data_IF_497135852267
#
_entry.id   IF_497135852267
#
_cell.length_a   1.000
_cell.length_b   1.000
_cell.length_c   1.000
_cell.angle_alpha   90.00
_cell.angle_beta   90.00
_cell.angle_gamma   90.00
#
_symmetry.space_group_name_H-M   'P 1'
#
loop_
_entity.id
_entity.type
_entity.pdbx_description
1 polymer ?
#
# COMPACT_ATOMS: atom_id res chain seq x y z
N UNK A 1 10.17 -4.10 -9.52
CA UNK A 1 10.50 -3.03 -9.15
C UNK A 1 11.78 -2.77 -9.05
N UNK A 2 12.42 -1.73 -9.85
CA UNK A 2 14.01 -1.38 -9.69
C UNK A 2 14.33 -0.61 -8.41
N UNK A 3 15.06 -1.37 -7.92
CA UNK A 3 15.55 -0.24 -6.47
C UNK A 3 15.85 0.69 -6.77
N UNK A 4 15.23 2.04 -5.59
CA UNK A 4 15.98 3.54 -6.30
C UNK A 4 17.59 3.54 -6.22
N UNK A 5 18.26 4.46 -6.23
CA UNK A 5 19.68 4.90 -6.36
C UNK A 5 19.59 5.05 -5.02
N UNK A 6 20.77 4.21 -3.64
CA UNK A 6 21.46 4.70 -2.75
C UNK A 6 21.10 5.77 -2.28
N UNK A 7 21.05 6.09 -0.94
CA UNK A 7 21.28 7.43 -0.15
C UNK A 7 22.83 7.92 -0.76
N UNK A 8 23.87 7.10 -0.13
CA UNK A 8 25.60 7.40 -0.17
C UNK A 8 25.23 8.05 -1.72
N UNK A 9 25.38 7.26 -2.70
CA UNK A 9 25.31 7.75 -4.23
C UNK A 9 25.03 9.14 -4.34
N UNK A 10 23.62 9.39 -3.81
CA UNK A 10 23.06 10.77 -4.36
C UNK A 10 23.84 11.87 -3.47
N UNK A 11 23.99 11.45 -2.38
CA UNK A 11 25.10 12.40 -1.47
C UNK A 11 26.22 12.67 -2.03
N UNK A 12 27.42 11.70 -2.68
CA UNK A 12 28.34 11.71 -3.19
C UNK A 12 27.76 12.33 -4.79
N UNK A 13 26.89 12.26 -4.89
CA UNK A 13 26.60 13.21 -6.49
C UNK A 13 26.23 14.72 -6.28
N UNK A 14 26.12 14.66 -5.31
CA UNK A 14 25.77 16.36 -4.54
C UNK A 14 27.07 16.86 -4.36
N UNK A 15 27.88 16.40 -3.55
CA UNK A 15 29.36 16.67 -3.13
C UNK A 15 29.90 17.37 -4.78
N UNK A 16 29.63 16.40 -5.54
CA UNK A 16 30.31 16.61 -7.21
C UNK A 16 30.00 17.89 -7.81
N UNK A 17 28.64 18.06 -7.68
CA UNK A 17 28.09 19.54 -8.27
C UNK A 17 28.07 20.54 -7.52
N UNK A 18 28.43 20.42 -6.39
CA UNK A 18 28.85 21.51 -5.42
C UNK A 18 30.15 21.49 -5.67
N UNK A 19 31.09 20.56 -5.87
CA UNK A 19 32.75 21.19 -6.32
C UNK A 19 32.57 21.26 -7.69
N UNK A 20 31.80 21.73 -8.17
CA UNK A 20 31.66 22.31 -9.69
C UNK A 20 32.36 21.18 -11.11
N UNK A 21 31.83 19.81 -10.58
CA UNK A 21 31.30 18.96 -11.76
C UNK A 21 30.08 19.17 -12.56
N UNK A 22 30.11 18.86 -13.72
CA UNK A 22 28.97 18.54 -14.51
C UNK A 22 28.63 17.54 -14.08
N UNK A 23 27.07 17.35 -14.40
CA UNK A 23 26.14 16.43 -14.56
C UNK A 23 26.60 15.21 -14.81
N UNK A 24 27.43 14.99 -16.19
CA UNK A 24 27.69 13.81 -16.55
C UNK A 24 29.21 13.39 -16.20
N UNK A 25 30.16 14.16 -15.54
CA UNK A 25 31.19 13.83 -14.86
C UNK A 25 31.20 12.82 -13.86
N UNK A 26 30.00 13.76 -13.11
CA UNK A 26 29.39 13.40 -11.86
C UNK A 26 28.93 11.65 -11.61
N UNK A 27 28.26 11.96 -13.11
CA UNK A 27 27.88 10.20 -13.44
C UNK A 27 28.45 9.28 -13.65
N UNK A 28 29.50 9.62 -14.54
CA UNK A 28 30.42 8.59 -14.91
C UNK A 28 31.30 8.59 -13.90
N UNK A 29 31.77 9.67 -12.24
CA UNK A 29 32.81 9.01 -11.22
C UNK A 29 32.00 7.77 -10.39
N UNK A 30 30.43 7.96 -10.30
CA UNK A 30 29.78 7.16 -10.15
C UNK A 30 29.03 5.79 -10.44
N UNK A 31 29.25 5.55 -11.82
CA UNK A 31 28.74 4.63 -13.03
C UNK A 31 27.51 4.70 -12.61
N UNK A 32 27.14 5.37 -13.00
CA UNK A 32 25.52 5.89 -13.04
C UNK A 32 25.15 6.24 -14.55
N UNK A 33 24.32 6.02 -14.43
CA UNK A 33 23.32 6.35 -16.43
C UNK A 33 23.80 8.19 -16.56
N UNK A 34 24.17 8.60 -17.75
CA UNK A 34 24.02 10.57 -17.84
C UNK A 34 22.85 10.61 -17.72
N UNK A 35 22.00 10.20 -18.07
CA UNK A 35 20.45 10.64 -18.16
C UNK A 35 19.82 10.57 -16.51
N UNK A 36 20.34 9.66 -15.63
CA UNK A 36 20.27 9.68 -13.97
C UNK A 36 21.10 10.96 -13.77
N UNK A 37 22.10 11.19 -14.06
CA UNK A 37 23.01 12.18 -13.32
C UNK A 37 22.32 13.75 -14.12
N UNK A 38 22.11 13.87 -14.73
CA UNK A 38 20.86 14.83 -15.58
C UNK A 38 19.68 15.06 -14.82
N UNK A 39 18.79 14.07 -14.51
CA UNK A 39 18.34 14.53 -13.17
C UNK A 39 18.35 14.81 -12.35
N UNK A 40 19.51 14.10 -10.89
CA UNK A 40 20.05 14.50 -10.16
C UNK A 40 20.71 16.02 -10.17
N UNK A 41 21.02 16.30 -11.07
CA UNK A 41 21.64 17.67 -11.23
C UNK A 41 20.67 18.77 -11.32
N UNK A 42 19.59 18.40 -12.00
CA UNK A 42 18.82 19.38 -12.17
C UNK A 42 17.75 19.92 -10.87
N UNK A 43 17.77 18.40 -9.91
CA UNK A 43 17.22 18.80 -8.16
C UNK A 43 18.18 19.47 -7.28
N UNK A 44 19.67 19.30 -7.61
CA UNK A 44 20.36 19.86 -7.12
C UNK A 44 20.29 21.59 -6.81
N UNK A 45 20.39 21.86 -8.65
CA UNK A 45 20.14 23.20 -8.59
C UNK A 45 18.84 24.06 -8.01
N UNK A 46 17.88 23.18 -8.34
CA UNK A 46 16.49 23.65 -7.53
C UNK A 46 16.52 24.09 -6.14
N UNK A 47 17.86 23.02 -5.73
CA UNK A 47 17.89 23.11 -3.73
C UNK A 47 16.94 21.84 -3.38
N UNK A 48 16.55 21.17 -3.79
CA UNK A 48 15.70 20.15 -3.77
C UNK A 48 16.47 18.85 -3.46
N UNK A 49 16.20 18.13 -1.62
CA UNK A 49 16.61 16.92 -1.36
C UNK A 49 17.05 15.70 -2.19
N UNK A 50 18.01 15.52 -2.50
CA UNK A 50 18.13 14.16 -2.79
C UNK A 50 17.47 13.13 -2.67
N UNK A 51 16.44 12.87 -1.96
CA UNK A 51 16.03 11.64 -1.13
C UNK A 51 15.55 10.68 -2.00
N UNK A 52 15.75 9.38 -2.00
CA UNK A 52 14.22 8.43 -2.55
C UNK A 52 12.79 8.54 -2.15
N UNK A 53 12.08 8.99 -2.94
CA UNK A 53 10.77 8.93 -2.71
C UNK A 53 10.18 7.45 -2.33
N UNK A 54 9.38 7.21 -1.49
CA UNK A 54 8.62 5.94 -0.74
C UNK A 54 7.99 5.21 -2.32
N UNK A 55 9.37 4.36 -2.78
CA UNK A 55 8.53 3.39 -3.49
C UNK A 55 7.93 2.07 -3.03
N UNK A 56 6.67 1.64 -3.21
CA UNK A 56 6.15 0.62 -3.17
C UNK A 56 4.96 0.95 -3.37
N UNK A 57 4.00 -0.10 -2.82
CA UNK A 57 2.11 0.11 -2.12
C UNK A 57 2.11 1.50 -1.03
N UNK A 58 1.03 2.19 -1.35
CA UNK A 58 1.03 3.13 -0.50
C UNK A 58 0.86 2.53 1.04
N UNK A 59 1.43 2.89 1.76
CA UNK A 59 0.92 2.29 3.53
C UNK A 59 -0.22 2.57 3.67
N UNK A 60 -1.35 2.01 4.46
CA UNK A 60 -2.66 1.79 4.27
C UNK A 60 -3.67 0.81 4.22
N UNK A 61 -4.96 0.94 3.97
CA UNK A 61 -5.61 0.06 4.52
C UNK A 61 -6.74 -0.14 3.08
N UNK A 62 -6.23 0.88 2.29
CA UNK A 62 -6.70 0.34 0.55
C UNK A 62 -8.03 1.49 0.83
N UNK A 63 -9.06 1.47 0.84
CA UNK A 63 -10.69 1.86 0.40
C UNK A 63 -11.52 0.91 1.82
N UNK A 64 -10.91 0.42 2.69
CA UNK A 64 -10.90 -0.10 4.16
C UNK A 64 -10.63 1.23 5.41
N UNK A 65 -9.79 2.02 4.74
CA UNK A 65 -9.12 2.99 5.67
C UNK A 65 -10.07 4.18 6.35
N UNK A 66 -10.81 4.38 6.14
CA UNK A 66 -12.13 5.09 6.74
C UNK A 66 -13.18 4.61 7.13
N UNK A 67 -13.41 3.27 6.76
CA UNK A 67 -14.40 2.74 7.47
C UNK A 67 -13.99 1.24 8.80
N UNK A 68 -12.59 2.01 9.15
CA UNK A 68 -12.22 0.96 10.07
C UNK A 68 -13.38 1.04 11.47
N UNK A 69 -13.73 2.03 12.14
CA UNK A 69 -14.61 2.25 12.88
C UNK A 69 -15.60 1.36 12.91
N UNK A 70 -16.40 1.35 11.47
CA UNK A 70 -17.40 0.80 11.49
C UNK A 70 -17.13 -0.88 11.73
N UNK A 71 -16.02 -1.14 11.03
CA UNK A 71 -15.53 -2.62 11.04
C UNK A 71 -15.78 -2.80 12.21
N UNK A 72 -14.97 -2.27 13.14
CA UNK A 72 -14.49 -2.53 14.48
C UNK A 72 -16.04 -2.80 15.41
N UNK A 73 -17.03 -1.49 15.07
CA UNK A 73 -18.06 -1.52 15.61
C UNK A 73 -19.15 -2.67 15.13
N UNK A 74 -19.17 -2.93 14.34
CA UNK A 74 -20.42 -4.27 13.53
C UNK A 74 -19.99 -5.71 14.19
N UNK A 75 -18.18 -5.61 14.46
CA UNK A 75 -17.59 -7.14 14.93
C UNK A 75 -17.78 -7.40 16.66
N UNK A 76 -17.92 -6.27 17.47
CA UNK A 76 -17.69 -5.93 18.84
C UNK A 76 -19.26 -6.02 18.77
N UNK A 77 -20.37 -5.50 18.29
CA UNK A 77 -21.27 -5.58 18.28
C UNK A 77 -22.17 -7.54 18.24
N UNK A 78 -21.74 -7.83 17.15
CA UNK A 78 -21.61 -9.14 16.68
C UNK A 78 -20.28 -9.88 16.13
N UNK A 79 -20.13 -10.97 17.30
CA UNK A 79 -18.18 -11.40 17.63
C UNK A 79 -18.45 -12.20 16.42
N UNK A 80 -19.59 -13.36 15.94
CA UNK A 80 -19.63 -14.89 15.73
C UNK A 80 -20.66 -14.06 13.83
N UNK A 81 -20.69 -12.53 13.36
CA UNK A 81 -20.54 -12.12 12.47
C UNK A 81 -20.26 -12.60 11.27
N UNK A 82 -20.37 -13.35 10.38
CA UNK A 82 -19.97 -13.94 9.08
C UNK A 82 -18.86 -12.68 7.99
N UNK A 83 -18.42 -13.34 7.56
CA UNK A 83 -17.24 -12.35 6.64
C UNK A 83 -18.69 -11.94 5.47
N UNK A 84 -19.42 -12.55 4.94
CA UNK A 84 -20.70 -12.30 3.69
C UNK A 84 -21.48 -11.32 4.51
N UNK A 85 -22.28 -11.51 5.46
CA UNK A 85 -22.82 -10.29 6.29
C UNK A 85 -22.24 -9.01 6.67
N UNK A 86 -20.49 -9.39 6.82
CA UNK A 86 -19.88 -7.73 6.90
C UNK A 86 -19.71 -7.04 5.91
N UNK A 87 -19.64 -7.88 4.36
CA UNK A 87 -19.22 -7.25 3.52
C UNK A 87 -20.52 -7.14 3.20
N UNK A 88 -21.97 -7.71 3.20
CA UNK A 88 -23.52 -6.90 2.97
C UNK A 88 -23.88 -5.87 3.68
N UNK A 89 -23.48 -5.32 5.05
CA UNK A 89 -23.37 -4.60 5.96
C UNK A 89 -22.52 -3.46 5.23
N UNK A 90 -21.28 -3.50 4.92
CA UNK A 90 -20.34 -2.47 4.15
C UNK A 90 -20.78 -2.03 2.83
N UNK A 91 -21.22 -2.68 1.98
CA UNK A 91 -21.97 -2.16 1.07
C UNK A 91 -23.51 -1.31 1.28
N UNK A 92 -24.47 -1.84 2.23
CA UNK A 92 -26.14 -1.38 2.55
C UNK A 92 -25.29 0.16 3.13
N UNK A 93 -24.53 0.15 4.15
CA UNK A 93 -24.80 1.55 4.54
C UNK A 93 -23.44 2.41 4.11
N UNK A 94 -22.58 2.26 3.35
CA UNK A 94 -21.29 2.90 2.91
C UNK A 94 -21.25 3.12 1.37
N UNK A 95 -22.03 1.99 0.67
CA UNK A 95 -22.09 1.34 -0.70
C UNK A 95 -20.44 0.87 -1.05
N UNK A 96 -19.95 0.14 -0.08
CA UNK A 96 -18.29 -0.07 -0.36
C UNK A 96 -18.38 -1.59 -0.88
N UNK A 97 -18.04 -1.89 -2.00
CA UNK A 97 -17.71 -3.17 -2.32
C UNK A 97 -16.58 -3.52 -2.37
N UNK A 98 -16.20 -4.72 -0.97
CA UNK A 98 -14.96 -5.38 -1.08
C UNK A 98 -14.71 -6.63 -1.04
N UNK A 99 -14.10 -7.26 -1.38
CA UNK A 99 -14.01 -8.84 -1.18
C UNK A 99 -13.58 -9.14 0.10
N UNK A 100 -14.47 -10.56 0.67
CA UNK A 100 -14.05 -11.03 2.05
C UNK A 100 -12.60 -11.53 2.39
N UNK A 101 -11.92 -11.98 1.36
CA UNK A 101 -10.32 -11.82 1.90
C UNK A 101 -9.83 -10.51 1.58
N UNK A 102 -10.12 -9.48 1.29
CA UNK A 102 -10.10 -7.60 2.08
C UNK A 102 -10.39 -7.92 3.41
N UNK A 103 -11.53 -7.86 3.28
CA UNK A 103 -11.89 -7.68 5.20
C UNK A 103 -10.86 -8.47 5.98
N UNK A 104 -10.86 -9.79 6.29
CA UNK A 104 -10.36 -10.87 6.16
C UNK A 104 -8.76 -10.25 7.37
N UNK A 105 -8.02 -10.10 5.68
CA UNK A 105 -6.71 -9.32 6.13
C UNK A 105 -7.06 -8.06 6.77
N UNK A 106 -8.02 -7.14 6.53
CA UNK A 106 -8.16 -5.87 7.57
C UNK A 106 -8.48 -5.88 9.12
N UNK A 107 -9.89 -6.99 9.47
CA UNK A 107 -9.43 -7.37 10.78
C UNK A 107 -8.52 -8.07 11.57
N UNK A 108 -7.64 -9.04 10.48
CA UNK A 108 -6.29 -9.42 10.96
C UNK A 108 -5.09 -8.31 11.24
N UNK A 109 -5.58 -7.50 10.97
CA UNK A 109 -4.35 -5.78 10.91
C UNK A 109 -4.75 -4.92 12.23
N UNK A 110 -5.96 -5.14 12.42
CA UNK A 110 -6.62 -4.84 13.79
C UNK A 110 -6.48 -5.12 14.88
N UNK A 111 -5.63 -6.79 14.60
CA UNK A 111 -5.69 -7.90 15.84
C UNK A 111 -6.57 -8.70 16.13
N UNK A 112 -7.78 -8.52 15.22
CA UNK A 112 -9.10 -9.96 15.61
C UNK A 112 -8.58 -10.61 14.88
N UNK A 113 -8.28 -11.90 16.04
CA UNK A 113 -7.97 -13.29 15.57
C UNK A 113 -9.09 -14.16 15.58
N UNK A 114 -10.08 -14.60 14.78
CA UNK A 114 -10.89 -16.01 14.83
C UNK A 114 -10.65 -17.47 15.23
N UNK A 115 -10.81 -17.27 16.77
CA UNK A 115 -10.50 -18.93 17.21
C UNK A 115 -11.27 -19.52 16.34
N UNK A 116 -10.98 -20.56 15.77
CA UNK A 116 -11.40 -21.72 14.82
C UNK A 116 -11.87 -22.77 15.68
N UNK A 117 -13.33 -22.17 16.63
CA UNK A 117 -13.80 -23.33 17.40
C UNK A 117 -14.71 -24.52 16.22
N UNK A 118 -14.78 -25.55 16.51
CA UNK A 118 -15.34 -26.81 15.31
C UNK A 118 -16.26 -27.10 15.72
N UNK A 119 -17.17 -26.12 16.19
CA UNK A 119 -18.81 -26.53 16.56
C UNK A 119 -20.13 -25.67 15.54
N UNK A 120 -19.66 -25.23 14.77
CA UNK A 120 -21.05 -24.69 14.07
C UNK A 120 -21.15 -25.60 12.49
N UNK A 121 -22.02 -25.99 12.05
CA UNK A 121 -23.18 -26.76 11.25
C UNK A 121 -22.83 -26.01 9.68
N UNK A 122 -21.96 -26.69 9.07
CA UNK A 122 -22.28 -26.42 7.68
C UNK A 122 -23.78 -26.11 7.40
N UNK A 123 -24.02 -24.32 7.10
CA UNK A 123 -24.98 -24.30 6.25
C UNK A 123 -24.53 -24.04 5.00
N UNK A 124 -25.37 -24.99 4.23
CA UNK A 124 -25.20 -25.09 2.96
C UNK A 124 -26.50 -24.38 2.46
N UNK A 125 -26.42 -22.94 1.74
CA UNK A 125 -27.05 -22.31 1.29
C UNK A 125 -26.20 -21.33 0.49
N UNK A 126 -25.88 -21.83 -1.00
CA UNK A 126 -25.26 -20.50 -2.10
C UNK A 126 -26.94 -20.35 -2.26
N UNK A 127 -26.69 -18.84 -2.60
CA UNK A 127 -27.99 -18.77 -3.98
C UNK A 127 -26.66 -18.53 -4.93
N UNK A 128 -27.57 -19.25 -6.03
CA UNK A 128 -27.16 -19.11 -7.45
C UNK A 128 -27.06 -17.31 -7.92
N UNK A 129 -25.93 -17.17 -8.25
CA UNK A 129 -25.82 -16.13 -9.47
C UNK A 129 -26.21 -16.52 -10.70
N UNK A 130 -27.06 -16.94 -11.32
CA UNK A 130 -27.20 -16.61 -12.93
C UNK A 130 -27.29 -15.50 -13.24
N UNK A 131 -26.77 -14.90 -13.90
CA UNK A 131 -27.02 -14.07 -15.07
C UNK A 131 -26.91 -14.31 -16.98
N UNK A 132 -27.99 -13.70 -17.37
CA UNK A 132 -27.82 -13.83 -18.71
C UNK A 132 -27.21 -13.12 -19.64
N UNK A 133 -26.48 -14.19 -20.38
CA UNK A 133 -26.26 -13.46 -21.81
C UNK A 133 -27.39 -13.07 -22.92
#
# INVERSE_FOLDING_TARGET
MPAPLSQDLRHRFRRYIEDGLSAREAARRLLISPATGVRLARRVRQGEALVAQKCGRPLGWGKLGPHKALLVELVEQDPDITMAELKGALAGVEGVHVHESSLSRALRRMGYRFKKNHRWRMSADQPHFGGPV
#
